data_IF_538203378389
#
_entry.id   IF_538203378389
#
_cell.length_a   1.000
_cell.length_b   1.000
_cell.length_c   1.000
_cell.angle_alpha   90.00
_cell.angle_beta   90.00
_cell.angle_gamma   90.00
#
_symmetry.space_group_name_H-M   'P 1'
#
loop_
_entity.id
_entity.type
_entity.pdbx_description
1 polymer ?
#
# COMPACT_ATOMS: atom_id res chain seq x y z
N UNK A 1 -7.68 -2.95 -11.29
CA UNK A 1 -8.81 -3.32 -10.08
C UNK A 1 -9.23 -4.48 -10.28
N UNK A 2 -8.44 -5.15 -9.12
CA UNK A 2 -9.07 -6.67 -8.90
C UNK A 2 -10.63 -6.70 -8.38
N UNK A 3 -11.54 -6.83 -9.11
CA UNK A 3 -12.77 -7.41 -8.08
C UNK A 3 -13.08 -8.82 -7.83
N UNK A 4 -13.72 -8.57 -6.62
CA UNK A 4 -13.36 -9.54 -5.24
C UNK A 4 -14.80 -10.12 -5.25
N UNK A 5 -14.73 -11.21 -4.72
CA UNK A 5 -16.37 -11.69 -4.43
C UNK A 5 -16.76 -10.84 -2.98
N UNK A 6 -18.36 -11.04 -2.45
CA UNK A 6 -18.57 -10.32 -1.07
C UNK A 6 -17.42 -10.45 0.11
N UNK A 7 -17.54 -12.21 -0.19
CA UNK A 7 -16.36 -12.74 1.25
C UNK A 7 -14.79 -12.31 1.28
N UNK A 8 -14.40 -12.13 0.18
CA UNK A 8 -12.86 -11.82 -0.30
C UNK A 8 -12.81 -10.23 0.03
N UNK A 9 -13.90 -9.43 -0.35
CA UNK A 9 -13.71 -7.90 -0.11
C UNK A 9 -14.21 -7.59 1.53
N UNK A 10 -14.96 -8.73 2.04
CA UNK A 10 -15.11 -8.39 3.44
C UNK A 10 -13.50 -9.16 4.64
N UNK A 11 -13.47 -10.36 3.87
CA UNK A 11 -12.02 -10.64 4.93
C UNK A 11 -10.94 -9.33 4.49
N UNK A 12 -10.77 -8.92 3.56
CA UNK A 12 -9.50 -7.93 3.11
C UNK A 12 -9.86 -6.43 3.85
N UNK A 13 -11.18 -6.41 3.81
CA UNK A 13 -11.25 -4.76 5.01
C UNK A 13 -11.56 -5.11 6.24
N UNK A 14 -11.65 -6.52 6.71
CA UNK A 14 -11.53 -6.62 8.06
C UNK A 14 -10.26 -6.84 8.28
N UNK A 15 -8.88 -7.28 7.48
CA UNK A 15 -7.57 -7.22 8.30
C UNK A 15 -7.39 -5.67 7.83
N UNK A 16 -7.71 -4.97 6.50
CA UNK A 16 -7.41 -3.38 6.51
C UNK A 16 -7.68 -2.59 7.90
N UNK A 17 -8.46 -2.97 8.03
CA UNK A 17 -9.19 -1.72 9.36
C UNK A 17 -8.58 -1.97 10.85
N UNK A 18 -7.58 -3.16 10.45
CA UNK A 18 -6.78 -3.26 11.95
C UNK A 18 -5.36 -2.69 11.54
N UNK A 19 -5.19 -2.01 10.39
CA UNK A 19 -4.10 -1.39 9.94
C UNK A 19 -4.17 -0.12 10.24
N UNK A 20 -2.92 0.75 10.93
CA UNK A 20 -2.94 2.02 11.18
C UNK A 20 -2.68 2.37 9.88
N UNK A 21 -1.92 2.32 8.87
CA UNK A 21 -1.33 2.85 7.69
C UNK A 21 -1.23 1.87 6.70
N UNK A 22 -1.09 1.79 5.27
CA UNK A 22 -0.14 0.93 4.13
C UNK A 22 0.41 2.22 3.22
N UNK A 23 1.14 1.09 2.73
CA UNK A 23 1.40 2.20 1.45
C UNK A 23 0.80 1.69 -0.15
N UNK A 24 0.28 2.50 -0.71
CA UNK A 24 -0.08 2.44 -2.28
C UNK A 24 0.90 2.43 -3.21
N UNK A 25 1.32 1.10 -3.70
CA UNK A 25 2.56 1.28 -4.95
C UNK A 25 2.04 0.65 -5.94
N UNK A 26 1.44 0.80 -6.90
CA UNK A 26 1.24 0.15 -8.33
C UNK A 26 2.18 -0.86 -9.09
N UNK A 27 3.42 -0.21 -8.61
CA UNK A 27 4.63 -1.07 -9.60
C UNK A 27 4.68 -1.15 -11.01
N UNK A 28 3.65 0.21 -11.99
CA UNK A 28 3.44 -0.28 -13.45
C UNK A 28 5.01 0.42 -14.17
N UNK A 29 5.80 1.36 -13.55
CA UNK A 29 7.22 2.24 -13.90
C UNK A 29 7.96 1.81 -13.11
N UNK A 30 9.11 2.70 -14.05
CA UNK A 30 10.69 1.87 -13.56
C UNK A 30 11.12 2.79 -12.55
N UNK A 31 9.94 4.05 -12.46
CA UNK A 31 9.91 5.12 -11.70
C UNK A 31 8.45 5.48 -11.34
N UNK A 32 8.57 5.37 -9.93
CA UNK A 32 6.83 5.16 -10.13
C UNK A 32 6.53 5.92 -8.58
N UNK A 33 5.65 6.53 -7.93
CA UNK A 33 5.14 7.15 -7.07
C UNK A 33 4.39 6.36 -5.68
N UNK A 34 4.92 5.95 -4.41
CA UNK A 34 4.37 4.84 -3.68
C UNK A 34 3.84 6.25 -2.60
N UNK A 35 2.48 6.05 -2.08
CA UNK A 35 2.14 6.70 -1.19
C UNK A 35 1.59 6.10 0.21
N UNK A 36 2.09 6.60 1.17
CA UNK A 36 1.87 6.41 2.92
C UNK A 36 0.13 6.85 3.22
N UNK A 37 -0.63 5.74 2.83
CA UNK A 37 -2.06 6.43 3.48
C UNK A 37 -2.44 6.07 4.87
N UNK A 38 -2.41 6.70 5.60
CA UNK A 38 -3.55 6.49 7.08
C UNK A 38 -4.82 6.35 7.01
N UNK A 39 -5.17 5.47 7.71
CA UNK A 39 -6.79 4.52 7.07
C UNK A 39 -7.30 5.35 8.38
N UNK A 40 -8.88 5.89 7.75
CA UNK A 40 -9.77 6.73 8.78
C UNK A 40 -10.51 5.56 8.71
N UNK A 41 -10.90 4.86 7.30
CA UNK A 41 -12.42 4.19 7.21
C UNK A 41 -12.09 3.40 6.16
N UNK A 42 -12.48 2.15 6.24
CA UNK A 42 -12.68 1.02 5.31
C UNK A 42 -13.79 0.51 4.84
N UNK A 43 -14.50 1.03 3.66
CA UNK A 43 -15.97 0.64 2.85
C UNK A 43 -15.92 -0.62 1.93
N UNK A 44 -16.57 -1.47 2.01
CA UNK A 44 -16.84 -2.37 1.18
C UNK A 44 -18.19 -2.38 0.43
N UNK A 45 -18.47 -1.90 -0.98
CA UNK A 45 -19.07 -1.67 -1.80
C UNK A 45 -19.01 -2.66 -3.08
N UNK A 46 -20.56 -2.88 -3.36
CA UNK A 46 -21.05 -3.20 -5.01
C UNK A 46 -20.06 -3.12 -5.61
N UNK A 47 -19.57 -3.35 -6.63
CA UNK A 47 -19.36 -2.81 -8.08
C UNK A 47 -20.74 -2.79 -9.09
N UNK A 48 -20.47 -2.21 -10.71
CA UNK A 48 -21.09 -2.26 -11.53
C UNK A 48 -21.29 -3.74 -12.03
N UNK A 49 -20.25 -4.31 -11.87
CA UNK A 49 -20.47 -5.88 -12.78
C UNK A 49 -21.43 -6.97 -11.07
N UNK A 50 -22.30 -7.57 -11.96
CA UNK A 50 -22.82 -8.41 -10.23
C UNK A 50 -22.03 -9.71 -10.06
N UNK A 51 -22.63 -9.11 -8.48
CA UNK A 51 -21.89 -10.36 -7.72
C UNK A 51 -20.04 -9.95 -7.13
N UNK A 52 -19.89 -8.67 -7.74
CA UNK A 52 -18.46 -8.33 -7.75
C UNK A 52 -18.42 -7.12 -6.77
N UNK A 53 -17.15 -7.24 -5.85
CA UNK A 53 -17.60 -5.92 -5.00
C UNK A 53 -15.55 -5.32 -4.78
N UNK A 54 -15.61 -4.04 -4.50
CA UNK A 54 -14.35 -3.32 -4.29
C UNK A 54 -14.71 -2.61 -2.41
N UNK A 55 -12.89 -2.14 -2.44
CA UNK A 55 -12.97 -1.83 -1.34
C UNK A 55 -12.38 -0.11 -1.03
N UNK A 56 -12.80 0.71 -0.55
CA UNK A 56 -12.86 2.08 -0.69
C UNK A 56 -11.97 2.26 0.70
N UNK A 57 -10.77 3.16 0.58
CA UNK A 57 -10.52 3.42 1.67
C UNK A 57 -10.30 5.27 1.65
N UNK A 58 -11.09 5.66 3.00
CA UNK A 58 -11.06 7.49 3.09
C UNK A 58 -9.92 7.26 4.13
N UNK A 59 -9.02 8.27 3.82
CA UNK A 59 -7.91 8.25 4.91
C UNK A 59 -7.15 9.80 4.25
N UNK A 60 -5.84 9.84 4.81
CA UNK A 60 -4.39 10.73 4.73
C UNK A 60 -3.10 10.07 3.98
N UNK A 61 -3.50 10.73 3.14
CA UNK A 61 -1.84 10.69 2.27
C UNK A 61 -1.11 11.79 3.31
N UNK A 62 -0.13 11.53 3.78
CA UNK A 62 1.15 11.94 4.65
C UNK A 62 2.12 11.83 4.05
N UNK A 63 2.72 11.26 3.45
CA UNK A 63 4.02 11.14 2.62
C UNK A 63 3.68 10.45 1.19
N UNK A 64 4.56 10.65 0.46
CA UNK A 64 5.29 10.30 -0.95
C UNK A 64 6.56 9.69 -1.05
N UNK A 65 6.61 8.45 -1.83
CA UNK A 65 7.96 8.02 -2.08
C UNK A 65 7.95 7.85 -3.31
N UNK A 66 9.30 8.55 -4.05
CA UNK A 66 9.60 7.78 -5.41
C UNK A 66 10.61 6.54 -4.93
N UNK A 67 10.19 5.63 -5.73
CA UNK A 67 10.85 4.62 -6.49
C UNK A 67 11.58 4.57 -7.74
N UNK A 68 12.44 4.59 -8.03
CA UNK A 68 13.57 4.18 -8.69
C UNK A 68 14.17 2.48 -8.88
N UNK A 69 14.07 1.46 -9.62
CA UNK A 69 13.99 0.19 -9.82
C UNK A 69 13.96 -0.69 -8.80
N UNK A 70 12.83 -0.17 -7.58
CA UNK A 70 12.09 -1.14 -6.99
C UNK A 70 12.90 -0.54 -5.91
N UNK A 71 14.24 0.82 -5.65
CA UNK A 71 14.07 1.55 -4.35
C UNK A 71 13.99 2.55 -4.25
N UNK A 72 13.20 2.92 -2.89
CA UNK A 72 12.97 4.11 -2.68
C UNK A 72 14.15 5.00 -2.61
N UNK A 73 14.01 6.29 -3.94
CA UNK A 73 15.08 6.98 -3.73
C UNK A 73 14.99 8.85 -3.38
N UNK A 74 13.48 8.75 -2.90
CA UNK A 74 13.14 9.99 -2.22
C UNK A 74 11.68 9.88 -1.01
N UNK A 75 11.48 10.98 -0.18
CA UNK A 75 10.48 10.90 0.34
C UNK A 75 10.21 12.63 0.35
N UNK A 76 8.86 12.74 0.53
CA UNK A 76 8.01 14.33 0.45
C UNK A 76 6.98 13.67 1.57
N UNK A 77 7.34 14.54 2.19
CA UNK A 77 5.65 14.85 3.45
C UNK A 77 4.82 15.60 2.89
N UNK A 78 3.82 15.05 2.63
CA UNK A 78 2.79 15.59 1.64
C UNK A 78 1.50 14.99 2.84
N UNK A 79 0.67 16.38 2.95
CA UNK A 79 -0.27 15.96 3.85
C UNK A 79 -1.74 16.50 3.13
N UNK A 80 -2.40 15.40 2.68
CA UNK A 80 -3.72 15.89 1.60
C UNK A 80 -4.54 14.28 2.10
N UNK A 81 -6.18 14.96 2.63
CA UNK A 81 -7.14 14.42 2.50
C UNK A 81 -7.47 13.75 1.31
N UNK A 82 -8.14 12.53 1.09
CA UNK A 82 -7.94 11.86 -0.30
C UNK A 82 -9.31 10.75 0.48
N UNK A 83 -9.83 10.29 -0.80
CA UNK A 83 -10.18 8.77 -1.21
C UNK A 83 -9.89 7.65 -2.30
N UNK A 84 -9.55 6.62 -1.63
CA UNK A 84 -8.88 5.71 -2.92
C UNK A 84 -9.38 4.41 -3.01
N UNK A 85 -9.67 3.99 -4.39
CA UNK A 85 -10.25 2.73 -4.52
C UNK A 85 -8.80 1.88 -4.75
N UNK A 86 -9.03 0.33 -4.02
CA UNK A 86 -7.85 0.11 -3.30
C UNK A 86 -7.79 -1.47 -4.50
N UNK A 87 -6.90 -1.33 -5.19
CA UNK A 87 -6.42 -3.05 -5.53
C UNK A 87 -5.43 -3.45 -4.65
N UNK A 88 -6.10 -5.09 -3.88
CA UNK A 88 -5.44 -5.77 -3.26
C UNK A 88 -4.06 -6.18 -4.06
N UNK A 89 -3.48 -6.16 -5.24
CA UNK A 89 -2.69 -6.07 -5.86
C UNK A 89 -1.01 -4.67 -5.84
N UNK A 90 -1.88 -3.94 -5.03
CA UNK A 90 -1.03 -2.49 -4.95
C UNK A 90 -0.81 -2.00 -3.51
N UNK A 91 -1.30 -2.72 -2.59
CA UNK A 91 -1.49 -2.81 -0.92
C UNK A 91 -0.14 -3.06 -0.38
N UNK A 92 0.58 -2.70 0.57
CA UNK A 92 1.68 -2.83 1.21
C UNK A 92 0.99 -2.88 2.89
N UNK A 93 1.24 -3.77 3.45
CA UNK A 93 1.52 -3.27 4.65
C UNK A 93 2.18 -3.80 5.92
N UNK A 94 2.78 -2.62 6.71
CA UNK A 94 3.39 -2.84 7.81
C UNK A 94 3.67 -4.09 8.02
N UNK A 95 4.34 -4.97 8.42
CA UNK A 95 4.90 -6.00 8.81
C UNK A 95 5.85 -6.07 9.97
N UNK A 96 6.41 -5.79 10.11
CA UNK A 96 8.09 -5.07 11.31
C UNK A 96 8.49 -4.07 10.72
N UNK A 97 10.19 -4.03 10.61
CA UNK A 97 10.82 -2.65 10.54
C UNK A 97 11.85 -2.90 11.43
N UNK A 98 13.50 -2.55 11.19
CA UNK A 98 14.33 -3.19 11.63
C UNK A 98 14.95 -1.50 11.92
N UNK A 99 16.08 -1.22 12.59
CA UNK A 99 17.17 -0.48 12.25
C UNK A 99 18.58 -0.58 11.82
N UNK A 100 18.39 0.21 10.37
CA UNK A 100 19.78 -0.02 9.95
C UNK A 100 21.12 0.01 10.88
N UNK A 101 22.04 -0.43 10.87
CA UNK A 101 23.02 0.03 11.74
C UNK A 101 24.21 1.04 11.52
N UNK A 102 24.09 1.05 9.88
CA UNK A 102 25.23 2.23 9.25
C UNK A 102 24.54 3.57 9.16
N UNK A 103 23.27 3.27 8.92
CA UNK A 103 22.48 4.80 8.52
C UNK A 103 22.04 5.41 9.91
N UNK A 104 21.79 4.26 10.99
CA UNK A 104 20.98 4.61 12.23
C UNK A 104 19.21 4.96 11.65
N UNK A 105 19.22 4.57 11.04
CA UNK A 105 17.80 4.75 10.56
C UNK A 105 16.86 3.78 10.32
N UNK A 106 15.46 4.25 11.31
CA UNK A 106 14.64 2.53 11.20
C UNK A 106 13.92 2.88 9.93
N UNK A 107 13.70 1.11 9.32
CA UNK A 107 13.77 0.67 8.16
C UNK A 107 11.86 0.00 8.47
N UNK A 108 11.00 0.28 7.51
CA UNK A 108 10.05 -0.80 7.59
C UNK A 108 10.11 -1.82 6.70
N UNK A 109 9.79 -3.11 7.27
CA UNK A 109 9.64 -4.04 6.50
C UNK A 109 7.91 -4.16 5.84
N UNK A 110 7.63 -4.03 5.05
CA UNK A 110 6.40 -4.22 4.32
C UNK A 110 6.01 -5.39 3.37
N UNK A 111 5.01 -5.82 3.73
CA UNK A 111 4.91 -6.91 2.91
C UNK A 111 3.15 -6.98 1.84
N UNK A 112 3.49 -7.04 0.47
CA UNK A 112 2.46 -6.73 -0.23
C UNK A 112 1.23 -7.78 0.26
N UNK A 113 0.02 -7.51 0.12
CA UNK A 113 -1.40 -7.86 0.23
C UNK A 113 -1.92 -8.83 -1.08
N UNK A 114 -0.84 -8.46 -2.36
CA UNK A 114 -1.25 -8.66 -3.54
C UNK A 114 -0.99 -10.36 -3.77
N UNK A 115 -0.97 -10.58 -5.02
CA UNK A 115 -0.33 -12.16 -5.61
C UNK A 115 0.81 -11.12 -6.55
N UNK A 116 2.18 -11.65 -6.67
CA UNK A 116 3.15 -11.47 -7.84
C UNK A 116 2.58 -12.02 -9.09
N UNK A 117 2.60 -11.22 -9.61
CA UNK A 117 2.50 -11.19 -11.24
C UNK A 117 3.70 -11.48 -12.09
N UNK A 118 4.23 -11.72 -11.17
CA UNK A 118 5.71 -12.06 -12.67
C UNK A 118 6.37 -10.91 -13.65
N UNK A 119 6.06 -9.83 -13.22
CA UNK A 119 6.14 -8.54 -14.00
C UNK A 119 7.97 -8.41 -13.48
N UNK A 120 8.52 -7.11 -14.55
CA UNK A 120 9.92 -6.61 -13.70
C UNK A 120 9.97 -5.38 -12.75
N UNK A 121 8.79 -4.99 -13.05
CA UNK A 121 8.34 -3.82 -11.62
C UNK A 121 7.25 -4.18 -10.34
N UNK A 122 7.11 -5.25 -11.03
CA UNK A 122 6.18 -6.23 -9.51
C UNK A 122 6.12 -5.56 -8.61
N UNK A 123 5.19 -4.95 -7.86
CA UNK A 123 5.04 -4.27 -6.48
C UNK A 123 5.34 -5.42 -5.58
N UNK A 124 4.70 -6.80 -5.74
CA UNK A 124 4.72 -7.67 -4.81
C UNK A 124 5.98 -8.35 -4.64
N UNK A 125 6.77 -7.89 -4.45
CA UNK A 125 8.63 -8.75 -3.66
C UNK A 125 8.56 -8.57 -2.56
N UNK A 126 8.79 -9.19 -1.49
CA UNK A 126 8.52 -8.84 -0.71
C UNK A 126 9.99 -9.85 0.01
N UNK A 127 10.89 -9.00 0.79
CA UNK A 127 10.54 -7.48 1.42
C UNK A 127 11.29 -6.48 0.45
N UNK A 128 9.70 -5.29 0.89
CA UNK A 128 10.00 -3.97 0.45
C UNK A 128 10.19 -2.97 1.41
N UNK A 129 11.73 -2.52 1.11
CA UNK A 129 11.95 -1.45 2.68
C UNK A 129 11.74 -0.23 2.43
N UNK A 130 10.94 0.74 3.08
CA UNK A 130 10.61 1.66 3.21
C UNK A 130 11.50 2.69 4.74
N UNK A 131 12.13 3.84 4.60
CA UNK A 131 12.42 4.28 5.27
C UNK A 131 11.62 4.72 6.00
N UNK A 132 11.67 4.39 7.48
CA UNK A 132 11.13 5.68 8.37
C UNK A 132 11.34 6.65 8.85
N UNK A 133 10.05 7.60 8.52
CA UNK A 133 10.00 9.09 8.34
C UNK A 133 9.57 9.57 9.40
N UNK A 134 9.51 10.54 10.57
CA UNK A 134 8.89 11.29 11.47
C UNK A 134 7.63 11.55 11.20
N UNK A 135 6.27 11.15 12.04
CA UNK A 135 5.02 11.71 11.94
C UNK A 135 4.84 13.21 11.68
#
# INVERSE_FOLDING_TARGET
MCYLTKKQAEKAANYLKTQKDIILFAGCELKDIARRVEIKKVIVEPTEIKDKFQIKIEGFIFATFEIEDNMVTSYTKTVSKDTFYIDLAYIHVRTGGYTDESTQQYIWDATCLGVYLGYTVDPCIDPFDYPNQPR
#
